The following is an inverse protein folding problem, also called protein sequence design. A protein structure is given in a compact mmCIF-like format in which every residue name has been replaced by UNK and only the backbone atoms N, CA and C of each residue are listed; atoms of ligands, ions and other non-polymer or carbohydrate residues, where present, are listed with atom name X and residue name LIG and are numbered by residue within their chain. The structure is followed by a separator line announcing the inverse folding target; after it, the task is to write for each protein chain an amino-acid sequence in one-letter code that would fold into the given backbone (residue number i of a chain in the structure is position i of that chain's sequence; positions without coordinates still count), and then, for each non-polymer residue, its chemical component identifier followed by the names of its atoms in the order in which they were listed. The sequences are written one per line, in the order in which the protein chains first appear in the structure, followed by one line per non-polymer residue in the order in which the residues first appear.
data_IF_237162059586
#
_entry.id   IF_237162059586
#
_cell.length_a   1.000
_cell.length_b   1.000
_cell.length_c   1.000
_cell.angle_alpha   90.00
_cell.angle_beta   90.00
_cell.angle_gamma   90.00
#
_symmetry.space_group_name_H-M   'P 1'
#
loop_
_entity.id
_entity.type
_entity.pdbx_description
1 polymer ?
#
# COMPACT_ATOMS: atom_id res chain seq x y z
N UNK A 1 -18.68 18.39 -3.70
CA UNK A 1 -18.14 17.13 -2.72
C UNK A 1 -17.78 17.84 -1.50
N UNK A 2 -17.99 17.82 -0.19
CA UNK A 2 -17.20 19.20 0.97
C UNK A 2 -15.75 18.77 1.29
N UNK A 3 -15.24 19.38 1.74
CA UNK A 3 -13.91 18.83 2.25
C UNK A 3 -13.61 18.22 3.60
N UNK A 4 -14.77 18.36 4.50
CA UNK A 4 -15.26 17.51 5.37
C UNK A 4 -14.85 16.00 5.68
N UNK A 5 -15.15 15.32 4.25
CA UNK A 5 -15.05 13.60 4.13
C UNK A 5 -13.58 13.64 4.33
N UNK A 6 -12.69 14.23 3.54
CA UNK A 6 -11.41 14.06 3.69
C UNK A 6 -10.61 14.51 5.38
N UNK A 7 -11.34 14.98 6.52
CA UNK A 7 -11.05 15.74 7.45
C UNK A 7 -11.24 14.24 8.54
N UNK A 8 -12.34 13.29 8.24
CA UNK A 8 -12.41 12.04 9.22
C UNK A 8 -11.23 10.70 8.64
N UNK A 9 -10.89 11.16 9.47
CA UNK A 9 -9.42 9.90 9.45
C UNK A 9 -10.49 8.25 9.71
N UNK A 10 -11.70 8.03 10.41
CA UNK A 10 -11.87 6.85 10.16
C UNK A 10 -12.98 6.29 9.32
N UNK A 11 -13.51 7.69 8.33
CA UNK A 11 -13.81 6.75 6.60
C UNK A 11 -12.63 6.36 6.20
N UNK A 12 -11.69 6.20 6.47
CA UNK A 12 -10.62 5.86 5.34
C UNK A 12 -10.29 4.41 5.99
N UNK A 13 -9.60 3.14 5.18
CA UNK A 13 -8.85 2.36 4.95
C UNK A 13 -7.71 2.39 5.83
N UNK A 14 -7.06 2.05 6.51
CA UNK A 14 -5.57 2.14 6.79
C UNK A 14 -4.59 1.04 5.94
N UNK A 15 -5.32 0.53 5.43
CA UNK A 15 -4.57 -0.71 4.39
C UNK A 15 -3.79 0.57 3.51
N UNK A 16 -2.47 -0.09 2.86
CA UNK A 16 -1.73 0.57 1.89
C UNK A 16 -2.03 -0.35 0.58
N UNK A 17 -2.16 0.66 -0.36
CA UNK A 17 -1.75 -0.16 -1.52
C UNK A 17 -0.45 0.06 -2.65
N UNK A 18 0.27 -0.60 -3.19
CA UNK A 18 1.19 -0.29 -4.34
C UNK A 18 0.94 -2.04 -5.64
N UNK A 19 1.31 -0.92 -6.86
CA UNK A 19 1.34 -1.71 -8.17
C UNK A 19 2.39 -1.79 -8.16
N UNK A 20 2.15 -3.51 -8.63
CA UNK A 20 3.63 -4.18 -9.69
C UNK A 20 3.51 -4.65 -11.16
N UNK A 21 4.84 -5.05 -11.68
CA UNK A 21 4.23 -5.79 -12.92
C UNK A 21 4.03 -7.41 -12.26
N UNK A 22 2.72 -7.79 -13.35
CA UNK A 22 2.07 -9.67 -12.88
C UNK A 22 3.49 -9.79 -12.83
N UNK A 23 3.36 -11.26 -12.03
CA UNK A 23 3.92 -11.89 -11.76
C UNK A 23 5.26 -11.81 -11.03
N UNK A 24 5.18 -10.66 -10.49
CA UNK A 24 6.87 -10.39 -10.37
C UNK A 24 6.72 -11.44 -8.94
N UNK A 25 8.28 -11.72 -8.91
CA UNK A 25 9.33 -12.73 -7.95
C UNK A 25 9.26 -12.35 -6.32
N UNK A 26 9.55 -11.44 -6.22
CA UNK A 26 10.27 -10.93 -5.06
C UNK A 26 8.57 -10.32 -4.59
N UNK A 27 7.69 -10.11 -5.27
CA UNK A 27 6.06 -9.81 -4.47
C UNK A 27 5.33 -11.17 -4.04
N UNK A 28 5.64 -12.11 -5.24
CA UNK A 28 5.25 -13.30 -4.96
C UNK A 28 5.69 -14.21 -3.77
N UNK A 29 7.06 -13.84 -3.34
CA UNK A 29 8.03 -14.33 -2.28
C UNK A 29 7.61 -13.84 -0.79
N UNK A 30 6.84 -12.14 -1.12
CA UNK A 30 6.97 -11.51 0.29
C UNK A 30 5.71 -11.82 0.42
N UNK A 31 4.97 -12.26 0.33
CA UNK A 31 3.27 -12.47 -0.30
C UNK A 31 3.02 -13.99 0.38
N UNK A 32 3.99 -15.03 -0.25
CA UNK A 32 3.94 -16.53 0.49
C UNK A 32 4.84 -16.13 1.61
N UNK A 33 5.45 -15.63 2.26
CA UNK A 33 6.00 -14.97 3.83
C UNK A 33 4.59 -14.76 4.66
N UNK A 34 4.14 -14.19 4.23
CA UNK A 34 2.61 -13.61 5.24
C UNK A 34 3.08 -12.23 6.23
N UNK A 35 4.44 -11.60 5.92
CA UNK A 35 4.74 -10.79 6.59
C UNK A 35 5.98 -9.92 5.82
N UNK A 36 5.86 -8.41 6.01
CA UNK A 36 6.81 -7.53 5.53
C UNK A 36 6.70 -6.36 6.44
N UNK A 37 7.75 -5.57 6.36
CA UNK A 37 8.42 -4.47 6.87
C UNK A 37 8.23 -3.45 5.52
N UNK A 38 7.18 -2.22 5.87
CA UNK A 38 7.34 -1.09 4.66
C UNK A 38 8.02 -0.26 5.35
N UNK A 39 9.20 0.30 5.30
CA UNK A 39 10.03 1.22 5.85
C UNK A 39 9.95 3.05 4.80
N UNK A 40 9.17 3.61 5.81
CA UNK A 40 8.89 4.88 5.18
C UNK A 40 9.69 6.15 6.10
N UNK A 41 10.16 6.68 5.53
CA UNK A 41 11.39 7.89 5.35
C UNK A 41 10.83 9.24 4.91
N UNK A 42 10.29 9.95 5.94
CA UNK A 42 10.47 10.95 5.48
C UNK A 42 10.84 12.11 6.73
N UNK A 43 11.67 12.91 6.03
CA UNK A 43 12.14 14.04 6.61
C UNK A 43 13.16 13.16 8.00
N UNK A 44 13.65 13.79 9.06
CA UNK A 44 14.39 12.82 9.98
C UNK A 44 13.55 12.02 10.62
N UNK A 45 12.16 11.84 10.01
CA UNK A 45 11.02 10.59 10.66
C UNK A 45 11.22 9.13 9.91
N UNK A 46 12.01 8.06 10.28
CA UNK A 46 11.36 6.91 9.76
C UNK A 46 10.26 5.96 10.53
N UNK A 47 9.26 5.52 9.73
CA UNK A 47 8.18 4.58 10.33
C UNK A 47 8.40 3.08 9.83
N UNK A 48 8.66 1.98 10.35
CA UNK A 48 8.33 0.76 10.23
C UNK A 48 7.37 -0.25 10.34
N UNK A 49 6.88 -0.15 9.36
CA UNK A 49 5.38 -0.63 9.33
C UNK A 49 5.47 -2.54 9.26
N UNK A 50 5.16 -2.68 10.21
CA UNK A 50 4.67 -4.01 10.14
C UNK A 50 3.62 -4.76 9.25
N UNK A 51 3.55 -5.40 8.05
CA UNK A 51 1.96 -5.41 7.67
C UNK A 51 2.08 -6.79 7.12
N UNK A 52 1.05 -7.14 6.94
CA UNK A 52 0.59 -8.41 6.23
C UNK A 52 0.47 -8.37 4.37
N UNK A 53 0.96 -8.93 3.67
CA UNK A 53 0.41 -8.53 2.52
C UNK A 53 -0.27 -9.43 1.51
N UNK A 54 -1.03 -8.75 0.74
CA UNK A 54 -1.86 -10.18 -0.25
C UNK A 54 -1.71 -9.28 -1.41
N UNK A 55 -1.82 -10.12 -2.56
CA UNK A 55 -2.32 -9.76 -3.83
C UNK A 55 -3.85 -9.89 -3.98
N UNK A 56 -4.38 -8.56 -4.69
CA UNK A 56 -5.72 -8.79 -4.75
C UNK A 56 -6.14 -8.91 -6.19
N UNK A 57 -7.49 -9.48 -6.22
CA UNK A 57 -8.26 -10.08 -7.65
C UNK A 57 -8.47 -8.92 -8.12
N UNK A 58 -8.38 -8.96 -9.91
CA UNK A 58 -9.07 -7.77 -10.39
C UNK A 58 -10.25 -7.44 -11.03
N UNK A 59 -11.16 -8.25 -10.20
CA UNK A 59 -12.89 -7.80 -9.67
C UNK A 59 -12.87 -7.35 -8.43
N UNK A 60 -12.14 -7.14 -7.46
CA UNK A 60 -12.36 -6.42 -6.26
C UNK A 60 -12.69 -4.93 -6.66
N UNK A 61 -13.34 -3.87 -6.03
CA UNK A 61 -13.60 -2.97 -5.90
C UNK A 61 -12.31 -2.31 -5.27
N UNK A 62 -11.55 -2.83 -4.38
CA UNK A 62 -10.49 -2.57 -3.97
C UNK A 62 -8.87 -2.15 -5.24
N UNK A 63 -8.89 -3.12 -5.95
CA UNK A 63 -8.30 -3.22 -7.12
C UNK A 63 -8.50 -1.94 -8.51
N UNK A 64 -9.75 -2.02 -8.35
CA UNK A 64 -10.40 -0.91 -9.69
C UNK A 64 -9.80 0.33 -8.84
N UNK A 65 -9.93 0.72 -7.85
CA UNK A 65 -9.58 2.29 -7.61
C UNK A 65 -8.42 2.46 -7.48
N UNK A 66 -7.21 1.87 -7.43
CA UNK A 66 -6.14 1.62 -7.49
C UNK A 66 -5.60 1.86 -8.54
N UNK A 67 -6.50 0.65 -9.66
CA UNK A 67 -5.88 0.77 -11.00
C UNK A 67 -6.21 2.51 -11.70
N UNK A 68 -8.02 2.68 -11.35
CA UNK A 68 -7.98 4.23 -12.25
C UNK A 68 -7.81 5.33 -11.60
N UNK A 69 -7.24 5.54 -10.47
CA UNK A 69 -6.71 6.04 -9.64
C UNK A 69 -4.95 6.35 -10.46
N UNK A 70 -4.20 5.47 -10.24
CA UNK A 70 -2.77 5.14 -10.70
C UNK A 70 -2.95 5.44 -12.32
N UNK A 71 -3.81 5.11 -13.13
CA UNK A 71 -3.50 5.84 -14.66
C UNK A 71 -4.06 7.10 -14.85
N UNK A 72 -5.11 8.00 -13.95
CA UNK A 72 -4.68 9.45 -14.36
C UNK A 72 -3.11 10.07 -13.85
N UNK A 73 -2.33 9.52 -13.00
CA UNK A 73 -1.01 10.12 -12.86
C UNK A 73 -0.05 9.04 -14.24
N UNK A 74 -0.88 8.03 -14.48
CA UNK A 74 0.49 7.56 -15.53
C UNK A 74 0.09 6.56 -16.54
N UNK A 75 -0.21 7.65 -17.68
CA UNK A 75 -1.39 7.27 -18.95
C UNK A 75 -0.64 5.94 -19.45
N UNK A 76 0.54 5.50 -19.30
CA UNK A 76 1.56 4.03 -20.17
C UNK A 76 1.08 2.93 -19.31
N UNK A 77 0.50 3.17 -18.15
CA UNK A 77 -0.15 1.65 -17.02
C UNK A 77 -1.12 1.09 -17.77
N UNK A 78 -1.12 -0.06 -18.02
CA UNK A 78 -2.01 -1.41 -17.98
C UNK A 78 -2.36 -1.83 -17.15
N UNK A 79 -3.63 -3.19 -17.85
CA UNK A 79 -3.82 -4.25 -16.88
C UNK A 79 -2.64 -5.60 -16.17
N UNK A 80 -1.29 -5.33 -17.14
CA UNK A 80 -0.81 -6.25 -16.87
C UNK A 80 0.31 -5.94 -15.34
N UNK A 81 -0.64 -5.81 -14.31
CA UNK A 81 -0.45 -5.62 -12.69
C UNK A 81 -0.67 -6.42 -11.81
N UNK A 82 0.24 -6.39 -10.78
CA UNK A 82 -0.45 -6.74 -9.71
C UNK A 82 -0.85 -5.78 -8.72
N UNK A 83 -1.96 -5.73 -8.03
CA UNK A 83 -2.19 -4.75 -7.07
C UNK A 83 -2.09 -5.67 -5.56
N UNK A 84 -1.29 -5.06 -5.02
CA UNK A 84 -0.88 -5.58 -3.84
C UNK A 84 -1.20 -4.72 -2.28
N UNK A 85 -2.38 -5.08 -1.65
CA UNK A 85 -2.85 -4.37 -0.12
C UNK A 85 -1.23 -5.22 0.74
N UNK A 86 -0.89 -4.09 1.27
CA UNK A 86 -0.11 -4.29 2.36
C UNK A 86 -1.31 -3.93 3.61
N UNK A 87 -1.75 -4.88 5.45
CA UNK A 87 -2.41 -4.69 6.24
C UNK A 87 -1.68 -4.16 7.15
N UNK A 88 -1.68 -3.60 7.59
CA UNK A 88 -0.47 -2.69 8.56
C UNK A 88 -0.82 -3.68 10.39
N UNK A 89 0.44 -4.04 10.96
CA UNK A 89 0.38 -3.97 12.14
C UNK A 89 0.31 -2.74 13.05
N UNK A 90 -0.69 -1.80 13.20
CA UNK A 90 0.00 -0.85 13.81
C UNK A 90 0.37 -0.91 15.42
N UNK A 91 0.16 -1.86 16.14
CA UNK A 91 0.51 -2.28 17.49
C UNK A 91 1.81 -2.32 17.44
N UNK A 92 2.28 -3.15 16.36
CA UNK A 92 4.02 -3.69 16.05
C UNK A 92 4.78 -2.36 15.68
N UNK A 93 4.41 -1.79 14.55
CA UNK A 93 4.76 -0.98 14.29
C UNK A 93 5.88 0.08 15.23
N UNK A 94 6.80 0.57 14.76
CA UNK A 94 7.52 1.50 15.58
C UNK A 94 7.93 3.12 14.60
N UNK A 95 8.21 4.11 15.19
CA UNK A 95 8.69 5.50 15.04
C UNK A 95 9.83 5.27 15.19
N UNK A 96 10.93 5.44 14.63
CA UNK A 96 12.17 5.45 14.42
C UNK A 96 12.56 7.32 14.14
N UNK A 97 12.96 7.79 15.31
CA UNK A 97 13.79 9.10 15.28
C UNK A 97 15.33 8.92 14.39
N UNK A 98 15.25 9.76 13.47
CA UNK A 98 16.71 9.46 12.85
C UNK A 98 17.27 10.80 13.35
N UNK A 99 18.08 10.90 14.37
CA UNK A 99 19.01 12.11 14.91
C UNK A 99 20.34 12.18 14.35
N UNK A 100 20.31 13.19 13.61
CA UNK A 100 21.70 13.85 12.27
C UNK A 100 22.78 13.35 13.25
#
# INVERSE_FOLDING_TARGET
MSSEFFLDKHKFSDALFATFPKKNKFISTIVKKGKCILDFIHLSTNYRIECTPFILDEDENAWENVFWHNLNFNPGLNKDIDVVKFIPNWKKSKLIRISE
#
